data_IF_939985879725
#
_entry.id   IF_939985879725
#
_cell.length_a   1.000
_cell.length_b   1.000
_cell.length_c   1.000
_cell.angle_alpha   90.00
_cell.angle_beta   90.00
_cell.angle_gamma   90.00
#
_symmetry.space_group_name_H-M   'P 1'
#
loop_
_entity.id
_entity.type
_entity.pdbx_description
1 polymer ?
#
# COMPACT_ATOMS: atom_id res chain seq x y z
N UNK A 1 -19.08 0.13 22.27
CA UNK A 1 -19.09 1.62 20.48
C UNK A 1 -19.88 0.39 19.73
N UNK A 2 -20.56 0.64 18.29
CA UNK A 2 -21.12 -0.25 17.89
C UNK A 2 -20.13 -0.03 16.54
N UNK A 3 -19.56 -1.59 16.20
CA UNK A 3 -18.62 -1.46 15.05
C UNK A 3 -19.17 -0.72 13.47
N UNK A 4 -18.38 0.13 12.84
CA UNK A 4 -18.84 0.72 11.43
C UNK A 4 -18.58 -0.76 10.52
N UNK A 5 -17.39 -2.09 10.98
CA UNK A 5 -17.78 -2.85 10.21
C UNK A 5 -17.31 -3.81 10.97
N UNK A 6 -17.69 -4.91 11.07
CA UNK A 6 -17.12 -6.49 11.26
C UNK A 6 -16.85 -7.53 10.84
N UNK A 7 -16.00 -8.34 10.85
CA UNK A 7 -15.76 -9.19 9.76
C UNK A 7 -15.67 -10.56 10.54
N UNK A 8 -16.35 -11.61 10.54
CA UNK A 8 -16.67 -13.01 11.52
C UNK A 8 -15.69 -14.33 10.62
N UNK A 9 -14.89 -14.46 10.89
CA UNK A 9 -14.69 -16.43 10.45
C UNK A 9 -14.45 -16.40 9.07
N UNK A 10 -14.07 -15.07 8.66
CA UNK A 10 -14.08 -14.33 6.89
C UNK A 10 -12.39 -15.82 6.50
N UNK A 11 -13.15 -16.61 5.63
CA UNK A 11 -11.82 -17.41 4.59
C UNK A 11 -12.23 -17.47 3.37
N UNK A 12 -11.34 -17.17 2.62
CA UNK A 12 -10.55 -16.89 0.93
C UNK A 12 -9.08 -17.99 0.54
N UNK A 13 -10.01 -18.29 -0.53
CA UNK A 13 -8.58 -19.44 -1.00
C UNK A 13 -8.77 -19.31 -2.75
N UNK A 14 -8.20 -19.71 -3.39
CA UNK A 14 -7.49 -19.79 -4.51
C UNK A 14 -7.06 -20.75 -5.37
N UNK A 15 -7.76 -21.80 -5.35
CA UNK A 15 -7.68 -23.08 -5.54
C UNK A 15 -7.23 -24.32 -4.33
N UNK A 16 -6.26 -24.21 -4.32
CA UNK A 16 -5.39 -24.87 -3.58
C UNK A 16 -4.51 -23.68 -2.47
N UNK A 17 -4.68 -22.83 -2.86
CA UNK A 17 -4.16 -21.76 -1.93
C UNK A 17 -4.73 -21.30 -1.61
N UNK A 18 -4.67 -21.27 0.22
CA UNK A 18 -5.64 -20.49 1.21
C UNK A 18 -4.81 -19.30 1.64
N UNK A 19 -5.75 -18.46 1.17
CA UNK A 19 -4.51 -16.49 1.23
C UNK A 19 -4.81 -16.54 3.09
N UNK A 20 -5.91 -16.88 3.55
CA UNK A 20 -6.82 -16.58 4.96
C UNK A 20 -8.10 -17.44 5.35
N UNK A 21 -7.70 -17.49 6.25
CA UNK A 21 -8.44 -18.79 7.21
C UNK A 21 -9.50 -18.28 8.69
N UNK A 22 -10.59 -18.33 8.77
CA UNK A 22 -11.14 -17.88 9.49
C UNK A 22 -10.96 -16.41 10.72
N UNK A 23 -10.66 -15.64 9.94
CA UNK A 23 -9.98 -14.15 10.64
C UNK A 23 -11.40 -13.72 10.82
N UNK A 24 -11.03 -13.03 11.98
CA UNK A 24 -12.41 -11.92 12.27
C UNK A 24 -11.86 -10.94 13.11
N UNK A 25 -12.60 -9.88 12.80
CA UNK A 25 -11.94 -8.09 13.14
C UNK A 25 -13.11 -7.38 13.13
N UNK A 26 -13.13 -6.06 13.69
CA UNK A 26 -14.03 -5.00 13.73
C UNK A 26 -13.01 -3.55 13.51
N UNK A 27 -13.72 -2.64 12.79
CA UNK A 27 -13.13 -1.37 12.58
C UNK A 27 -14.50 -0.50 13.45
N UNK A 28 -14.48 0.20 14.78
CA UNK A 28 -15.24 1.30 15.09
C UNK A 28 -15.05 2.85 14.76
N UNK A 29 -16.00 3.38 14.97
CA UNK A 29 -15.85 5.23 14.52
C UNK A 29 -14.59 5.85 15.08
N UNK A 30 -13.93 6.09 14.11
CA UNK A 30 -12.50 6.89 14.81
C UNK A 30 -11.44 5.78 14.87
N UNK A 31 -11.60 4.83 13.85
CA UNK A 31 -10.15 3.74 14.61
C UNK A 31 -9.68 3.83 13.27
N UNK A 32 -8.44 4.30 12.89
CA UNK A 32 -7.10 4.08 12.11
C UNK A 32 -6.50 3.15 11.98
N UNK A 33 -6.67 2.02 11.62
CA UNK A 33 -6.32 0.65 11.22
C UNK A 33 -4.79 -0.04 9.82
N UNK A 34 -3.64 -0.06 10.16
CA UNK A 34 -2.81 -0.34 9.17
C UNK A 34 -3.04 -1.78 8.94
N UNK A 35 -3.56 -2.54 7.44
CA UNK A 35 -2.96 -3.98 7.44
C UNK A 35 -1.59 -4.25 6.75
N UNK A 36 -1.30 -5.22 8.07
CA UNK A 36 0.14 -5.87 7.41
C UNK A 36 0.53 -6.95 6.84
N UNK A 37 0.83 -7.31 5.90
CA UNK A 37 1.03 -8.67 5.37
C UNK A 37 2.30 -8.96 4.41
N UNK A 38 2.40 -10.00 4.02
CA UNK A 38 3.74 -10.58 3.21
C UNK A 38 3.15 -10.08 1.78
N UNK A 39 3.46 -10.05 0.47
CA UNK A 39 3.36 -10.11 -0.51
C UNK A 39 2.99 -11.53 -0.91
N UNK A 40 1.90 -11.28 -1.65
CA UNK A 40 0.47 -12.57 -1.78
C UNK A 40 -0.34 -13.32 -0.89
N UNK A 41 0.02 -12.45 0.20
CA UNK A 41 -1.11 -13.35 1.44
C UNK A 41 -2.54 -12.73 1.33
N UNK A 42 -3.07 -12.06 0.20
CA UNK A 42 -4.25 -11.33 0.28
C UNK A 42 -4.79 -10.33 0.56
N UNK A 43 -3.57 -9.06 1.00
CA UNK A 43 -3.56 -7.74 1.73
C UNK A 43 -4.93 -7.38 0.65
N UNK A 44 -4.73 -7.39 -0.89
CA UNK A 44 -5.72 -6.38 -2.00
C UNK A 44 -7.24 -7.26 -2.16
N UNK A 45 -6.82 -8.45 -2.11
CA UNK A 45 -8.18 -9.29 -1.69
C UNK A 45 -9.03 -9.29 -0.81
N UNK A 46 -8.32 -9.10 0.48
CA UNK A 46 -9.46 -8.79 1.36
C UNK A 46 -9.87 -7.19 1.29
N UNK A 47 -9.04 -6.14 1.14
CA UNK A 47 -9.97 -4.80 0.59
C UNK A 47 -10.68 -5.06 -0.25
N UNK A 48 -10.32 -5.76 -1.54
CA UNK A 48 -11.20 -5.90 -2.60
C UNK A 48 -12.45 -6.75 -1.97
N UNK A 49 -12.47 -7.67 -1.40
CA UNK A 49 -14.00 -8.18 -0.79
C UNK A 49 -15.11 -7.40 0.06
N UNK A 50 -13.95 -6.37 0.92
CA UNK A 50 -14.40 -5.44 1.83
C UNK A 50 -15.17 -4.38 1.07
N UNK A 51 -14.57 -4.26 -0.07
CA UNK A 51 -15.70 -3.22 -0.75
C UNK A 51 -16.57 -3.59 -2.05
N UNK A 52 -16.88 -5.04 -1.75
CA UNK A 52 -17.94 -6.16 -2.44
C UNK A 52 -17.32 -6.44 -3.84
N UNK A 53 -15.80 -6.44 -4.10
CA UNK A 53 -15.88 -6.59 -5.78
C UNK A 53 -15.44 -7.59 -5.45
N UNK A 54 -15.04 -8.30 -4.78
CA UNK A 54 -14.33 -10.11 -4.26
C UNK A 54 -15.64 -11.00 -3.45
N UNK A 55 -15.72 -12.21 -4.08
CA UNK A 55 -16.20 -13.24 -3.38
C UNK A 55 -15.60 -13.51 -2.29
N UNK A 56 -15.94 -14.34 -0.85
CA UNK A 56 -15.55 -15.02 0.10
C UNK A 56 -15.96 -16.63 -0.11
N UNK A 57 -15.34 -17.43 0.58
CA UNK A 57 -15.54 -18.68 0.35
C UNK A 57 -16.50 -19.04 2.28
N UNK A 58 -16.27 -18.57 3.12
CA UNK A 58 -16.55 -18.51 4.15
C UNK A 58 -16.57 -17.50 5.21
N UNK A 59 -17.80 -17.53 5.82
CA UNK A 59 -17.44 -16.31 6.63
C UNK A 59 -19.22 -14.74 6.90
N UNK A 60 -18.61 -14.24 7.45
CA UNK A 60 -20.01 -13.09 7.41
C UNK A 60 -19.64 -11.69 7.53
N UNK A 61 -19.69 -10.60 6.95
CA UNK A 61 -19.35 -9.18 6.35
C UNK A 61 -20.63 -8.40 7.03
N UNK A 62 -20.39 -7.56 8.03
CA UNK A 62 -21.56 -6.45 8.39
C UNK A 62 -21.09 -4.95 8.24
N UNK A 63 -21.23 -4.37 7.61
CA UNK A 63 -21.66 -3.01 7.19
C UNK A 63 -22.96 -2.37 8.61
N UNK A 64 -22.56 -1.38 9.30
CA UNK A 64 -23.31 -0.14 9.67
C UNK A 64 -24.20 -0.21 8.59
N UNK A 65 -25.87 0.02 8.77
CA UNK A 65 -26.62 0.58 7.98
C UNK A 65 -26.34 2.39 7.90
N UNK A 66 -26.36 2.99 6.66
CA UNK A 66 -26.21 3.83 6.06
C UNK A 66 -24.53 4.12 6.38
N UNK A 67 -23.58 3.12 6.44
CA UNK A 67 -22.22 3.88 6.42
C UNK A 67 -21.70 4.14 4.80
N UNK A 68 -21.57 5.38 4.80
CA UNK A 68 -20.82 5.90 3.63
C UNK A 68 -19.13 4.95 3.68
N UNK A 69 -18.78 4.08 2.75
CA UNK A 69 -17.53 3.86 2.77
C UNK A 69 -17.26 3.58 1.43
N UNK A 70 -15.65 4.32 1.16
CA UNK A 70 -15.12 4.50 -0.34
C UNK A 70 -13.49 3.68 -0.05
N UNK A 71 -13.67 3.68 -1.01
CA UNK A 71 -12.16 2.48 -1.66
C UNK A 71 -11.71 3.14 -2.45
N UNK A 72 -9.94 3.16 -2.25
CA UNK A 72 -9.04 3.56 -3.41
C UNK A 72 -8.52 2.45 -4.10
N UNK A 73 -8.69 1.95 -5.00
CA UNK A 73 -7.67 0.97 -5.67
C UNK A 73 -6.34 1.02 -6.21
N UNK A 74 -5.92 -0.17 -5.92
CA UNK A 74 -4.36 -0.08 -6.54
C UNK A 74 -4.12 0.98 -8.27
N UNK A 75 -5.29 0.07 -8.83
CA UNK A 75 -5.49 0.37 -10.66
C UNK A 75 -6.39 0.73 -10.53
N UNK A 76 -6.58 2.17 -10.17
CA UNK A 76 -8.53 2.98 -10.78
C UNK A 76 -8.46 3.18 -11.51
N UNK A 77 -9.43 2.92 -12.17
CA UNK A 77 -9.99 2.79 -14.09
C UNK A 77 -10.93 4.21 -14.17
N UNK A 78 -11.04 4.96 -14.87
CA UNK A 78 -11.50 5.93 -15.47
C UNK A 78 -12.06 6.07 -16.86
N UNK A 79 -13.56 6.32 -17.13
CA UNK A 79 -13.48 6.85 -18.54
C UNK A 79 -12.55 7.36 -19.19
N UNK A 80 -12.19 7.20 -20.12
CA UNK A 80 -11.01 8.58 -21.00
C UNK A 80 -11.35 9.71 -21.25
N UNK A 81 -12.72 9.25 -21.37
CA UNK A 81 -13.40 11.27 -22.39
C UNK A 81 -13.51 12.00 -20.59
N UNK A 82 -13.70 11.47 -19.71
CA UNK A 82 -13.53 12.26 -18.53
C UNK A 82 -12.75 13.25 -18.47
N UNK A 83 -13.22 14.63 -18.01
CA UNK A 83 -11.72 15.97 -17.43
C UNK A 83 -11.53 14.99 -16.27
N UNK A 84 -10.64 15.46 -15.53
CA UNK A 84 -9.72 15.31 -14.13
C UNK A 84 -10.92 15.58 -13.33
N UNK A 85 -11.60 16.87 -13.10
CA UNK A 85 -12.39 17.67 -12.54
C UNK A 85 -13.92 16.47 -12.63
N UNK A 86 -14.32 15.83 -13.48
CA UNK A 86 -15.50 15.28 -13.57
C UNK A 86 -15.11 13.89 -12.54
N UNK A 87 -13.68 13.33 -13.22
CA UNK A 87 -13.16 12.21 -13.03
C UNK A 87 -13.22 12.34 -11.01
N UNK A 88 -13.16 13.35 -10.78
CA UNK A 88 -13.17 13.44 -8.80
C UNK A 88 -14.61 13.27 -8.77
N UNK A 89 -15.61 13.31 -9.33
CA UNK A 89 -16.90 13.12 -9.15
C UNK A 89 -17.81 12.19 -9.44
N UNK A 90 -17.08 11.37 -10.65
CA UNK A 90 -17.29 10.24 -11.11
C UNK A 90 -18.22 8.45 -10.10
N UNK A 91 -17.84 8.84 -8.43
CA UNK A 91 -18.49 8.05 -7.77
C UNK A 91 -19.49 8.67 -7.53
N UNK A 92 -20.65 8.21 -7.42
CA UNK A 92 -21.89 9.23 -6.97
C UNK A 92 -22.41 9.56 -6.56
N UNK A 93 -22.00 10.83 -5.79
CA UNK A 93 -22.98 11.25 -4.66
C UNK A 93 -24.17 12.66 -5.04
N UNK A 94 -24.78 12.81 -4.00
CA UNK A 94 -26.25 13.67 -4.49
C UNK A 94 -25.57 15.01 -5.06
N UNK A 95 -24.77 15.43 -4.20
CA UNK A 95 -23.91 16.84 -4.76
C UNK A 95 -23.46 16.82 -5.89
N UNK A 96 -22.86 15.97 -6.64
CA UNK A 96 -22.20 15.26 -7.89
C UNK A 96 -23.24 15.81 -9.30
N UNK A 97 -24.60 14.50 -8.63
CA UNK A 97 -25.43 14.60 -9.49
C UNK A 97 -26.07 16.25 -9.96
N UNK A 98 -25.88 16.92 -8.68
CA UNK A 98 -26.78 18.21 -8.03
C UNK A 98 -25.67 19.37 -9.40
N UNK A 99 -24.61 19.09 -9.19
CA UNK A 99 -23.86 20.04 -9.70
C UNK A 99 -23.53 19.94 -11.50
N UNK A 100 -24.14 18.57 -11.55
CA UNK A 100 -24.05 18.16 -13.11
C UNK A 100 -25.17 18.51 -13.42
N UNK A 101 -26.34 18.38 -13.01
CA UNK A 101 -27.46 19.34 -13.15
C UNK A 101 -27.67 20.50 -12.97
N UNK A 102 -26.72 21.13 -12.77
CA UNK A 102 -26.50 23.02 -12.50
C UNK A 102 -25.63 23.22 -13.99
N UNK A 103 -24.53 22.56 -13.96
CA UNK A 103 -24.15 22.43 -15.33
C UNK A 103 -24.48 22.61 -16.63
N UNK A 104 -25.72 21.35 -16.47
CA UNK A 104 -26.20 20.88 -17.80
C UNK A 104 -27.75 22.23 -17.96
N UNK A 105 -27.71 22.66 -17.04
CA UNK A 105 -28.98 23.66 -16.99
C UNK A 105 -28.28 25.16 -17.44
N UNK A 106 -27.12 25.20 -17.00
CA UNK A 106 -26.82 26.42 -17.19
C UNK A 106 -26.13 26.35 -18.84
N UNK A 107 -25.70 25.61 -19.47
CA UNK A 107 -25.88 25.35 -21.09
C UNK A 107 -27.01 25.11 -21.81
N UNK A 108 -28.24 24.86 -21.10
CA UNK A 108 -29.12 25.03 -21.63
C UNK A 108 -30.16 26.68 -22.16
N UNK A 109 -30.73 26.71 -23.17
CA UNK A 109 -31.15 28.10 -23.09
C UNK A 109 -32.54 28.47 -22.38
N UNK A 110 -32.62 29.22 -21.98
CA UNK A 110 -33.58 29.46 -20.83
C UNK A 110 -33.45 28.86 -19.38
N UNK A 111 -32.75 28.34 -19.26
CA UNK A 111 -32.31 28.04 -17.65
C UNK A 111 -33.49 27.23 -17.01
N UNK A 112 -34.47 26.80 -17.30
CA UNK A 112 -35.21 25.55 -16.63
C UNK A 112 -34.97 25.12 -15.68
N UNK A 113 -35.94 25.71 -14.46
CA UNK A 113 -35.42 25.09 -12.86
C UNK A 113 -34.03 25.61 -12.69
N UNK A 114 -33.98 26.98 -12.96
CA UNK A 114 -32.62 27.35 -12.42
C UNK A 114 -32.81 27.54 -10.35
N UNK A 115 -33.82 28.10 -10.37
CA UNK A 115 -34.30 28.76 -8.98
C UNK A 115 -34.06 27.61 -8.10
N UNK A 116 -34.88 26.25 -8.24
CA UNK A 116 -34.46 25.13 -7.54
C UNK A 116 -33.73 24.60 -7.38
N UNK A 117 -32.67 24.19 -8.20
CA UNK A 117 -31.55 23.73 -8.69
C UNK A 117 -30.28 24.79 -7.44
N UNK A 118 -30.29 26.46 -7.44
CA UNK A 118 -29.51 27.38 -6.70
C UNK A 118 -30.37 26.79 -5.31
N UNK A 119 -31.53 26.91 -5.13
CA UNK A 119 -31.68 26.47 -3.60
C UNK A 119 -31.44 24.93 -3.23
N UNK A 120 -31.38 24.17 -3.83
CA UNK A 120 -30.19 22.83 -3.65
C UNK A 120 -28.96 22.91 -3.82
N UNK A 121 -28.35 23.56 -4.54
CA UNK A 121 -27.03 23.81 -4.44
C UNK A 121 -26.07 24.68 -3.01
N UNK A 122 -27.41 25.58 -2.69
CA UNK A 122 -27.02 26.15 -1.06
C UNK A 122 -27.21 25.46 0.10
N UNK A 123 -28.26 24.69 -0.15
CA UNK A 123 -28.80 23.28 0.91
C UNK A 123 -27.37 22.09 1.05
N UNK A 124 -27.13 21.80 -0.02
CA UNK A 124 -26.29 20.58 0.43
C UNK A 124 -24.73 21.03 0.13
N UNK A 125 -24.86 22.36 -0.01
CA UNK A 125 -23.44 23.24 0.12
C UNK A 125 -22.25 22.99 -1.12
N UNK A 126 -22.54 23.00 -2.29
CA UNK A 126 -22.42 22.05 -3.86
C UNK A 126 -21.30 23.13 -4.17
N UNK A 127 -21.30 24.61 -3.78
CA UNK A 127 -20.63 25.26 -4.42
C UNK A 127 -18.82 25.34 -3.25
N UNK A 128 -19.30 24.50 -2.33
CA UNK A 128 -17.83 24.60 -1.27
C UNK A 128 -17.23 23.03 -1.67
N UNK A 129 -17.77 22.01 -2.22
CA UNK A 129 -17.58 20.88 -2.64
C UNK A 129 -16.65 20.81 -3.98
N UNK A 130 -17.06 21.97 -4.93
CA UNK A 130 -16.20 22.42 -6.32
C UNK A 130 -15.04 22.78 -5.66
N UNK A 131 -15.05 23.68 -4.64
CA UNK A 131 -13.70 24.61 -4.08
C UNK A 131 -12.64 23.68 -3.51
N UNK A 132 -13.31 22.74 -2.56
CA UNK A 132 -12.62 21.73 -2.03
C UNK A 132 -11.95 20.75 -2.92
N UNK A 133 -12.53 20.28 -3.83
CA UNK A 133 -12.39 19.67 -4.85
C UNK A 133 -11.26 19.65 -5.76
N UNK A 134 -10.91 21.63 -6.15
CA UNK A 134 -9.75 22.10 -6.50
C UNK A 134 -8.40 22.37 -5.97
N UNK A 135 -9.28 22.46 -4.66
CA UNK A 135 -7.77 22.65 -3.27
C UNK A 135 -7.21 21.36 -3.21
N UNK A 136 -8.11 19.97 -2.75
CA UNK A 136 -7.69 18.76 -2.83
C UNK A 136 -6.58 18.48 -3.90
N UNK A 137 -7.08 18.44 -5.10
CA UNK A 137 -6.14 18.62 -6.59
C UNK A 137 -4.91 19.19 -6.58
N UNK A 138 -5.07 20.44 -6.43
CA UNK A 138 -4.23 21.50 -5.75
C UNK A 138 -2.96 21.31 -5.26
N UNK A 139 -3.25 19.86 -4.09
CA UNK A 139 -2.48 19.67 -3.37
C UNK A 139 -1.48 18.50 -3.50
N UNK A 140 -2.50 18.06 -4.21
CA UNK A 140 -2.01 16.27 -5.04
C UNK A 140 -1.08 17.02 -6.22
N UNK A 141 -0.89 18.28 -6.36
CA UNK A 141 -0.20 19.05 -7.69
C UNK A 141 -0.63 18.84 -8.97
N UNK A 142 -2.11 18.75 -8.73
CA UNK A 142 -3.14 18.26 -10.16
C UNK A 142 -3.31 19.92 -10.96
N UNK A 143 -3.21 20.26 -11.36
CA UNK A 143 -3.46 22.35 -11.50
C UNK A 143 -3.95 21.95 -13.06
N UNK A 144 -4.37 21.25 -14.17
CA UNK A 144 -4.69 21.73 -15.26
C UNK A 144 -6.58 20.72 -15.00
N UNK A 145 -7.68 20.92 -14.73
CA UNK A 145 -8.98 20.26 -14.08
C UNK A 145 -9.57 19.98 -15.40
N UNK A 146 -9.55 20.29 -16.53
CA UNK A 146 -10.11 20.24 -17.90
C UNK A 146 -9.33 19.29 -18.56
N UNK A 147 -8.30 18.81 -18.28
CA UNK A 147 -7.59 17.63 -18.57
C UNK A 147 -8.26 16.86 -19.20
N UNK A 148 -8.40 16.13 -20.06
CA UNK A 148 -8.83 14.22 -20.04
C UNK A 148 -8.24 13.53 -19.42
N UNK A 149 -9.00 12.36 -19.02
CA UNK A 149 -8.21 11.33 -18.32
C UNK A 149 -6.85 10.61 -19.07
N UNK A 150 -7.38 10.53 -20.51
CA UNK A 150 -6.32 9.94 -21.47
C UNK A 150 -5.48 10.44 -21.40
N UNK A 151 -5.10 11.39 -21.16
CA UNK A 151 -3.73 12.14 -21.70
C UNK A 151 -2.99 12.47 -19.90
N UNK A 152 -3.31 11.57 -19.02
CA UNK A 152 -2.97 11.85 -17.33
C UNK A 152 -1.99 10.28 -17.71
N UNK A 153 -0.74 10.81 -17.05
CA UNK A 153 0.03 9.45 -16.80
C UNK A 153 -0.33 8.65 -15.53
N UNK A 154 -0.16 7.33 -15.41
CA UNK A 154 -0.42 6.52 -14.53
C UNK A 154 -0.35 7.29 -12.77
N UNK A 155 0.40 7.96 -12.78
CA UNK A 155 0.82 8.69 -11.65
C UNK A 155 -0.31 9.58 -10.56
N UNK A 156 -0.21 10.35 -11.91
CA UNK A 156 -1.46 11.83 -11.92
C UNK A 156 -3.21 10.68 -12.05
N UNK A 157 -3.30 9.82 -12.71
CA UNK A 157 -4.67 8.72 -12.81
C UNK A 157 -4.38 8.62 -10.85
N UNK A 158 -3.73 7.93 -10.27
CA UNK A 158 -3.77 7.56 -8.91
C UNK A 158 -3.56 8.74 -7.95
N UNK A 159 -2.99 9.43 -8.32
CA UNK A 159 -3.87 11.11 -7.72
C UNK A 159 -4.89 11.44 -7.68
N UNK A 160 -5.27 11.44 -9.09
CA UNK A 160 -6.88 11.72 -9.11
C UNK A 160 -7.88 11.02 -8.08
N UNK A 161 -7.46 9.58 -8.14
CA UNK A 161 -8.95 8.54 -7.72
C UNK A 161 -8.39 8.92 -5.96
N UNK A 162 -7.21 8.82 -5.33
CA UNK A 162 -6.86 9.89 -3.81
C UNK A 162 -7.94 10.85 -3.75
N UNK A 163 -7.97 11.79 -4.77
CA UNK A 163 -8.60 13.13 -4.41
C UNK A 163 -10.26 12.60 -4.80
N UNK A 164 -10.66 12.55 -5.14
CA UNK A 164 -11.63 11.55 -5.09
C UNK A 164 -12.45 10.92 -3.92
N UNK A 165 -11.55 9.85 -3.67
CA UNK A 165 -11.76 9.33 -2.26
C UNK A 165 -11.70 10.20 -1.12
N UNK A 166 -11.00 11.19 -1.07
CA UNK A 166 -10.85 12.27 -0.10
C UNK A 166 -11.96 13.19 0.08
N UNK A 167 -12.55 13.52 -1.57
CA UNK A 167 -13.44 14.79 -1.58
C UNK A 167 -15.23 13.95 -1.00
N UNK A 168 -15.45 12.74 -1.48
CA UNK A 168 -16.37 12.08 -0.46
C UNK A 168 -16.72 12.15 0.73
N UNK A 169 -16.00 12.17 1.88
CA UNK A 169 -15.96 12.48 3.31
C UNK A 169 -16.69 11.20 3.41
N UNK A 170 -16.02 10.06 3.25
CA UNK A 170 -16.38 8.59 3.90
C UNK A 170 -16.48 8.61 5.48
N UNK A 171 -17.44 7.69 5.67
CA UNK A 171 -17.72 7.52 7.64
C UNK A 171 -16.29 6.19 7.56
N UNK A 172 -15.88 5.66 6.57
CA UNK A 172 -15.31 4.68 6.75
C UNK A 172 -13.79 4.93 5.36
N UNK A 173 -12.89 4.64 5.14
CA UNK A 173 -12.16 5.32 4.23
C UNK A 173 -10.74 4.41 3.95
N UNK A 174 -11.00 2.95 2.66
CA UNK A 174 -10.14 2.06 2.83
C UNK A 174 -9.46 2.39 1.69
N UNK A 175 -7.71 2.72 1.83
CA UNK A 175 -6.45 2.64 1.21
C UNK A 175 -5.89 1.84 0.74
N UNK A 176 -5.26 1.51 -0.47
CA UNK A 176 -4.30 0.49 -0.81
C UNK A 176 -3.47 1.02 -1.18
N UNK A 177 -1.84 1.16 -0.72
CA UNK A 177 -0.97 2.04 -0.88
C UNK A 177 -1.36 3.16 -1.24
N UNK A 178 -1.72 4.08 -0.41
CA UNK A 178 -2.07 5.75 -0.64
C UNK A 178 -0.87 6.17 -1.14
N UNK A 179 0.35 5.91 -0.43
CA UNK A 179 1.93 7.01 -0.70
C UNK A 179 2.71 6.71 -2.04
N UNK A 180 2.03 5.41 -2.54
CA UNK A 180 2.56 5.12 -4.14
C UNK A 180 2.28 6.29 -5.37
N UNK A 181 2.95 6.85 -5.58
CA UNK A 181 3.33 8.10 -6.16
C UNK A 181 3.38 9.35 -5.79
N UNK A 182 3.75 9.48 -4.67
CA UNK A 182 3.05 10.96 -3.76
C UNK A 182 4.65 11.30 -3.75
N UNK A 183 5.09 12.55 -3.82
CA UNK A 183 6.70 12.60 -3.17
C UNK A 183 6.10 13.32 -1.69
N UNK A 184 7.03 13.59 -1.32
CA UNK A 184 7.51 13.86 0.06
C UNK A 184 6.75 15.01 0.38
N UNK A 185 6.30 16.44 0.13
CA UNK A 185 5.49 17.12 0.48
C UNK A 185 3.69 16.69 0.39
N UNK A 186 3.51 16.05 -1.08
CA UNK A 186 2.11 15.77 -1.03
C UNK A 186 1.60 14.24 -0.15
N UNK A 187 2.84 13.48 0.59
CA UNK A 187 2.25 12.42 2.21
C UNK A 187 2.51 13.30 2.73
N UNK A 188 3.11 14.33 3.52
CA UNK A 188 3.37 15.20 4.24
C UNK A 188 1.56 15.50 4.45
N UNK A 189 1.50 16.23 3.36
CA UNK A 189 -0.27 16.75 3.40
C UNK A 189 -1.21 15.43 3.48
N UNK A 190 -0.93 14.81 2.82
CA UNK A 190 -1.92 13.24 3.20
C UNK A 190 -1.66 13.35 4.64
N UNK A 191 -0.85 13.04 5.21
CA UNK A 191 -0.52 12.61 6.56
C UNK A 191 -1.17 13.63 7.78
N UNK A 192 -1.18 15.05 7.02
CA UNK A 192 -1.70 15.94 7.95
C UNK A 192 -3.00 15.79 7.98
N UNK A 193 -3.69 15.49 6.72
CA UNK A 193 -5.41 15.63 6.32
C UNK A 193 -5.68 14.42 7.09
N UNK A 194 -5.33 13.48 7.00
CA UNK A 194 -5.73 12.05 7.25
C UNK A 194 -5.65 12.01 8.89
N UNK A 195 -5.15 12.58 9.87
CA UNK A 195 -4.77 13.19 10.83
C UNK A 195 -6.11 13.88 11.35
N UNK A 196 -6.18 15.37 11.07
CA UNK A 196 -7.39 16.39 11.47
C UNK A 196 -8.55 15.67 11.18
N UNK A 197 -8.80 14.78 9.66
CA UNK A 197 -10.33 14.82 9.41
C UNK A 197 -10.55 13.56 10.71
N UNK A 198 -11.81 13.40 11.29
CA UNK A 198 -12.27 12.45 12.09
C UNK A 198 -12.96 10.97 11.40
N UNK A 199 -12.22 10.86 10.40
CA UNK A 199 -12.75 9.14 9.40
C UNK A 199 -12.13 8.24 10.29
N UNK A 200 -12.65 7.05 9.90
CA UNK A 200 -12.34 5.85 10.15
C UNK A 200 -11.66 5.46 8.94
N UNK A 201 -10.18 4.64 9.25
CA UNK A 201 -9.45 4.09 8.01
C UNK A 201 -8.87 2.92 8.28
N UNK A 202 -8.75 2.23 7.09
CA UNK A 202 -8.34 0.92 6.86
C UNK A 202 -7.60 1.37 5.45
N UNK A 203 -5.92 0.87 5.75
CA UNK A 203 -5.08 0.94 4.79
C UNK A 203 -4.19 0.37 4.66
N UNK A 204 -3.78 -0.27 3.44
CA UNK A 204 -2.58 -0.97 3.69
C UNK A 204 -0.99 0.23 2.84
N UNK A 205 -0.36 -0.01 3.41
CA UNK A 205 1.07 0.32 2.64
C UNK A 205 2.28 -0.09 3.41
N UNK A 206 3.40 0.02 2.46
CA UNK A 206 5.05 -0.07 2.64
C UNK A 206 5.58 1.18 3.55
N UNK A 207 5.00 2.36 3.40
CA UNK A 207 5.28 3.45 4.48
C UNK A 207 5.44 3.03 5.94
N UNK A 208 6.11 2.72 6.19
CA UNK A 208 6.37 2.49 7.81
C UNK A 208 5.76 3.70 8.60
N UNK A 209 6.59 5.23 8.26
CA UNK A 209 6.70 6.21 8.38
C UNK A 209 5.32 6.90 8.91
N UNK A 210 4.70 6.45 7.19
CA UNK A 210 3.07 6.82 7.43
C UNK A 210 2.83 6.16 8.33
N UNK A 211 2.56 4.82 8.28
CA UNK A 211 1.84 3.93 9.24
C UNK A 211 2.06 4.02 10.80
N UNK A 212 2.85 4.73 11.34
CA UNK A 212 3.49 4.96 12.53
C UNK A 212 2.88 6.13 13.04
N UNK A 213 2.69 7.56 12.05
CA UNK A 213 2.06 8.61 12.15
C UNK A 213 0.37 8.69 12.01
N UNK A 214 0.05 8.07 11.24
CA UNK A 214 -1.68 8.28 10.77
C UNK A 214 -2.14 6.64 11.79
N UNK A 215 -1.70 5.52 11.80
CA UNK A 215 -2.35 4.63 12.32
C UNK A 215 -1.90 4.27 13.92
N UNK A 216 -3.49 4.24 14.59
CA UNK A 216 -3.38 3.70 15.80
C UNK A 216 -3.71 2.59 16.43
N UNK A 217 -3.69 1.31 15.20
CA UNK A 217 -3.77 0.35 15.52
C UNK A 217 -2.78 -0.67 14.50
N UNK A 218 -2.62 -2.10 14.85
CA UNK A 218 -1.93 -2.67 12.93
C UNK A 218 -2.81 -3.89 13.17
N UNK A 219 -3.08 -4.28 12.10
CA UNK A 219 -4.14 -5.41 11.96
C UNK A 219 -2.57 -6.47 10.88
N UNK A 220 -2.01 -7.53 11.58
CA UNK A 220 -1.27 -8.44 10.81
C UNK A 220 -2.10 -9.64 10.27
N UNK A 221 -1.69 -10.19 9.03
CA UNK A 221 -2.41 -11.54 8.10
C UNK A 221 -0.78 -11.93 8.19
N UNK A 222 -0.68 -13.40 9.29
CA UNK A 222 0.74 -13.97 9.38
C UNK A 222 0.39 -15.63 9.30
N UNK A 223 0.64 -16.08 8.08
CA UNK A 223 0.16 -17.59 8.23
C UNK A 223 -0.89 -17.97 8.51
N UNK A 224 -2.04 -17.32 7.66
CA UNK A 224 -3.05 -17.45 7.47
C UNK A 224 -4.06 -17.19 8.55
N UNK A 225 -3.49 -16.24 9.48
CA UNK A 225 -4.10 -16.07 10.85
C UNK A 225 -3.83 -14.75 10.79
N UNK A 226 -4.76 -13.73 11.75
CA UNK A 226 -5.16 -12.49 12.04
C UNK A 226 -4.34 -12.16 13.14
N UNK A 227 -3.43 -11.10 13.50
CA UNK A 227 -3.13 -10.55 14.80
C UNK A 227 -3.56 -8.84 14.47
N UNK A 228 -4.15 -8.48 15.87
CA UNK A 228 -4.25 -7.10 16.36
C UNK A 228 -3.59 -6.73 17.06
N UNK A 229 -2.99 -5.58 16.87
CA UNK A 229 -1.86 -5.11 17.82
C UNK A 229 -2.58 -3.22 18.10
N UNK A 230 -2.85 -3.09 19.42
CA UNK A 230 -3.17 -1.75 19.79
C UNK A 230 -2.21 -0.70 20.07
N UNK A 231 -1.97 -0.03 18.90
CA UNK A 231 -0.84 0.76 19.41
C UNK A 231 -0.22 1.15 17.78
N UNK A 232 0.93 1.74 17.63
CA UNK A 232 1.26 2.12 16.35
C UNK A 232 2.63 1.10 16.11
N UNK A 233 3.22 1.64 14.57
CA UNK A 233 4.18 0.40 13.98
C UNK A 233 5.27 0.14 14.91
N UNK A 234 5.40 0.71 15.39
CA UNK A 234 6.67 0.87 16.31
C UNK A 234 6.61 -0.33 17.54
N UNK A 235 5.31 0.03 18.04
CA UNK A 235 4.60 -1.16 19.27
C UNK A 235 4.25 -2.41 18.47
N UNK A 236 3.71 -2.54 17.43
CA UNK A 236 3.55 -3.58 16.55
C UNK A 236 5.15 -4.48 16.36
N UNK A 237 6.21 -3.97 16.02
CA UNK A 237 7.35 -4.40 15.81
C UNK A 237 7.64 -4.45 16.87
N UNK A 238 7.70 -4.61 18.26
CA UNK A 238 8.03 -5.12 19.31
C UNK A 238 7.41 -6.41 19.70
N UNK A 239 6.23 -6.11 19.87
CA UNK A 239 5.34 -6.89 20.56
C UNK A 239 5.42 -8.50 19.06
N UNK A 240 5.46 -8.07 17.86
CA UNK A 240 5.67 -9.49 17.21
C UNK A 240 6.51 -9.97 16.61
N UNK A 241 7.79 -9.13 17.38
CA UNK A 241 9.11 -10.15 17.82
C UNK A 241 8.74 -10.69 18.91
N UNK A 242 8.50 -10.39 20.32
CA UNK A 242 7.87 -11.01 20.97
C UNK A 242 7.43 -12.37 20.65
N UNK A 243 6.32 -12.42 20.04
CA UNK A 243 5.38 -13.32 19.79
C UNK A 243 6.39 -14.43 18.54
N UNK A 244 7.07 -13.91 18.14
CA UNK A 244 7.82 -14.85 17.32
C UNK A 244 8.88 -15.82 18.50
N UNK A 245 9.39 -15.08 18.97
CA UNK A 245 10.50 -15.76 20.44
C UNK A 245 9.61 -16.48 20.84
N UNK A 246 8.62 -16.11 21.07
CA UNK A 246 7.63 -16.87 21.88
C UNK A 246 7.55 -18.63 21.56
N UNK A 247 6.83 -18.20 20.16
CA UNK A 247 6.53 -19.27 19.57
C UNK A 247 7.88 -19.87 18.92
N UNK A 248 9.15 -19.80 18.57
CA UNK A 248 10.37 -20.34 18.38
C UNK A 248 10.45 -21.15 19.66
N UNK A 249 10.54 -20.77 21.01
CA UNK A 249 10.68 -21.39 22.01
C UNK A 249 9.77 -22.74 22.57
N UNK A 250 8.11 -22.26 22.30
CA UNK A 250 7.57 -23.34 21.64
C UNK A 250 7.57 -25.09 20.74
N UNK A 251 7.97 -24.54 19.48
CA UNK A 251 8.48 -25.17 18.51
C UNK A 251 9.72 -26.08 19.09
N UNK A 252 10.62 -25.76 19.82
CA UNK A 252 12.09 -26.29 20.39
C UNK A 252 11.41 -26.76 21.36
N UNK A 253 10.50 -26.86 21.91
CA UNK A 253 9.88 -27.60 23.57
C UNK A 253 9.09 -28.78 23.04
N UNK A 254 8.36 -28.77 21.75
CA UNK A 254 7.74 -29.43 20.93
C UNK A 254 8.93 -30.22 20.16
N UNK A 255 9.45 -29.58 19.85
CA UNK A 255 10.80 -30.65 19.05
C UNK A 255 11.73 -31.47 19.62
N UNK A 256 12.27 -31.18 21.28
CA UNK A 256 12.48 -31.96 22.22
C UNK A 256 11.79 -32.79 22.91
N UNK A 257 10.41 -33.00 22.71
CA UNK A 257 9.61 -33.78 23.41
C UNK A 257 9.48 -34.92 22.40
N UNK A 258 9.27 -34.37 21.00
CA UNK A 258 8.79 -35.37 19.76
C UNK A 258 9.82 -36.09 19.60
N UNK A 259 11.09 -36.05 19.99
CA UNK A 259 12.33 -36.89 19.85
C UNK A 259 12.49 -37.98 21.12
N UNK A 260 11.73 -37.34 22.33
CA UNK A 260 11.34 -38.40 22.94
C UNK A 260 10.72 -39.69 22.97
N UNK A 261 9.26 -39.03 22.33
CA UNK A 261 8.03 -39.83 22.34
C UNK A 261 8.22 -40.75 21.10
N UNK A 262 9.10 -40.14 20.11
CA UNK A 262 8.82 -40.78 18.84
C UNK A 262 10.28 -41.57 19.03
N UNK A 263 11.07 -41.92 19.99
CA UNK A 263 12.18 -43.11 20.17
C UNK A 263 10.66 -44.15 21.04
N UNK A 264 9.87 -43.83 21.95
CA UNK A 264 8.93 -44.30 22.75
C UNK A 264 8.03 -45.35 21.72
N UNK A 265 7.73 -44.19 20.68
CA UNK A 265 6.70 -44.81 19.36
C UNK A 265 7.61 -45.95 18.82
N UNK A 266 9.14 -45.79 18.34
CA UNK A 266 9.36 -46.76 17.73
C UNK A 266 9.79 -48.53 18.47
N UNK A 267 9.31 -47.96 20.14
CA UNK A 267 9.94 -49.47 20.78
C UNK A 267 8.75 -50.29 20.43
N UNK A 268 8.91 -51.91 19.96
CA UNK A 268 8.00 -52.62 20.63
C UNK A 268 7.30 -52.84 21.70
N UNK A 269 6.25 -53.00 22.04
CA UNK A 269 5.31 -52.76 23.36
C UNK A 269 5.88 -54.88 23.47
N UNK A 270 6.33 -54.81 24.87
CA UNK A 270 6.67 -55.65 25.46
C UNK A 270 5.11 -56.86 25.66
N UNK A 271 5.38 -57.71 25.17
CA UNK A 271 4.74 -59.34 24.89
C UNK A 271 3.24 -58.76 25.57
N UNK A 272 1.99 -58.49 24.94
CA UNK A 272 0.32 -58.64 25.51
C UNK A 272 0.01 -57.40 25.91
N UNK A 273 1.10 -55.90 25.77
CA UNK A 273 0.82 -54.62 26.13
C UNK A 273 0.37 -53.70 25.05
N UNK A 274 -0.69 -53.04 25.15
CA UNK A 274 -1.00 -52.70 24.27
C UNK A 274 -0.57 -50.30 24.37
N UNK A 275 -0.26 -50.00 23.45
CA UNK A 275 0.25 -48.64 23.86
C UNK A 275 -1.22 -47.90 24.33
N UNK A 276 -0.70 -47.55 24.79
CA UNK A 276 -1.62 -46.33 25.52
C UNK A 276 -2.59 -45.23 24.29
N UNK A 277 -3.80 -45.22 23.99
CA UNK A 277 -4.17 -44.52 22.90
C UNK A 277 -3.52 -43.15 23.35
N UNK A 278 -4.23 -42.83 24.29
CA UNK A 278 -3.97 -41.44 24.51
C UNK A 278 -3.11 -40.63 24.78
N UNK A 279 -1.15 -41.32 24.76
CA UNK A 279 0.12 -41.21 24.46
C UNK A 279 0.01 -41.23 23.33
N UNK A 280 -0.27 -42.01 22.24
CA UNK A 280 -0.18 -41.42 20.94
C UNK A 280 -1.58 -40.83 20.54
N UNK A 281 -2.55 -40.33 20.84
CA UNK A 281 -2.65 -39.12 20.70
C UNK A 281 -2.08 -38.08 20.61
N UNK A 282 -1.85 -38.00 21.76
CA UNK A 282 -0.60 -36.66 22.13
C UNK A 282 0.41 -36.64 21.09
N UNK A 283 1.06 -37.87 21.02
CA UNK A 283 2.31 -37.53 20.08
C UNK A 283 1.91 -36.93 19.10
N UNK A 284 0.53 -37.36 18.42
CA UNK A 284 0.22 -36.56 16.87
C UNK A 284 0.27 -35.02 16.45
N UNK A 285 -0.52 -34.48 18.37
CA UNK A 285 -0.10 -32.88 18.20
C UNK A 285 0.77 -32.32 18.53
N UNK A 286 2.05 -33.17 19.56
CA UNK A 286 3.08 -32.88 19.50
C UNK A 286 3.97 -32.39 18.27
N UNK A 287 3.92 -33.59 17.27
CA UNK A 287 4.26 -34.01 15.67
C UNK A 287 4.01 -32.76 15.34
N UNK A 288 2.52 -32.60 14.99
CA UNK A 288 1.94 -31.69 14.47
C UNK A 288 2.38 -29.98 14.40
N UNK A 289 2.67 -29.77 16.26
CA UNK A 289 3.60 -28.80 16.49
C UNK A 289 5.24 -28.24 16.20
N UNK A 290 6.24 -29.87 16.49
CA UNK A 290 7.13 -29.92 15.83
C UNK A 290 7.77 -29.65 14.63
N UNK A 291 6.64 -30.02 13.90
CA UNK A 291 6.78 -29.70 12.30
C UNK A 291 6.56 -28.78 11.60
N UNK A 292 6.00 -27.70 12.53
CA UNK A 292 5.55 -26.72 12.10
C UNK A 292 6.95 -25.47 11.62
N UNK A 293 7.21 -25.90 10.46
CA UNK A 293 8.70 -24.60 10.19
C UNK A 293 7.79 -23.31 10.12
N UNK A 294 9.04 -22.27 10.95
CA UNK A 294 8.78 -20.91 10.90
C UNK A 294 9.81 -20.27 9.86
N UNK A 295 9.31 -20.56 8.95
CA UNK A 295 10.57 -19.66 7.99
C UNK A 295 10.76 -18.26 7.76
N UNK A 296 11.59 -18.00 8.76
CA UNK A 296 12.14 -16.88 9.54
C UNK A 296 13.60 -16.12 8.12
N UNK A 297 13.30 -17.08 7.24
CA UNK A 297 14.80 -16.96 6.20
C UNK A 297 15.01 -15.65 5.68
N UNK A 298 15.52 -14.47 6.79
CA UNK A 298 16.35 -13.77 5.94
C UNK A 298 17.35 -14.76 4.91
N UNK A 299 16.63 -14.18 3.69
CA UNK A 299 17.70 -14.28 2.23
C UNK A 299 19.12 -13.69 2.60
N UNK A 300 19.80 -14.74 2.88
CA UNK A 300 21.48 -14.02 2.48
C UNK A 300 21.94 -14.01 1.52
N UNK A 301 21.84 -13.12 0.47
CA UNK A 301 22.19 -12.79 -0.57
C UNK A 301 23.79 -12.87 -0.46
N UNK A 302 24.56 -13.70 -0.40
CA UNK A 302 26.04 -14.07 -0.57
C UNK A 302 26.17 -13.51 -1.96
N UNK A 303 26.63 -12.26 -2.05
CA UNK A 303 26.94 -11.60 -3.51
C UNK A 303 28.49 -11.77 -2.97
N UNK A 304 29.01 -12.39 -4.07
CA UNK A 304 30.40 -12.63 -4.48
C UNK A 304 30.51 -10.66 -4.74
N UNK A 305 31.58 -9.93 -4.25
CA UNK A 305 31.86 -8.87 -4.68
C UNK A 305 33.10 -8.57 -5.81
N UNK A 306 32.81 -8.57 -6.84
CA UNK A 306 34.12 -8.55 -7.99
C UNK A 306 34.72 -7.24 -7.62
N UNK A 307 36.48 -7.56 -7.70
CA UNK A 307 37.39 -6.37 -7.13
C UNK A 307 36.73 -5.12 -8.26
N UNK A 308 36.34 -4.34 -7.35
CA UNK A 308 36.23 -2.84 -7.76
C UNK A 308 37.60 -2.23 -7.66
N UNK A 309 37.75 -1.43 -8.62
CA UNK A 309 38.59 -0.17 -9.23
C UNK A 309 38.13 0.96 -7.76
N UNK A 310 39.46 1.63 -6.99
CA UNK A 310 40.03 3.11 -6.54
C UNK A 310 38.61 3.87 -7.15
N UNK A 311 38.78 4.01 -8.44
CA UNK A 311 37.60 4.90 -9.02
C UNK A 311 36.36 4.48 -9.70
N UNK A 312 35.35 4.85 -8.76
CA UNK A 312 33.78 4.88 -9.55
C UNK A 312 33.21 5.09 -10.41
N UNK A 313 33.05 6.41 -9.96
CA UNK A 313 32.54 7.74 -11.26
C UNK A 313 33.08 9.05 -10.65
N UNK A 314 33.11 9.98 -12.09
CA UNK A 314 33.12 11.03 -11.41
C UNK A 314 32.15 11.95 -12.15
N UNK A 315 31.51 12.87 -12.11
CA UNK A 315 30.97 13.53 -12.71
C UNK A 315 31.67 15.09 -12.59
N UNK A 316 31.54 16.01 -13.78
CA UNK A 316 32.53 17.26 -13.19
C UNK A 316 31.56 18.66 -14.42
N UNK A 317 31.32 19.14 -14.05
CA UNK A 317 30.15 20.44 -13.97
C UNK A 317 29.22 19.69 -15.22
N UNK A 318 28.00 18.89 -14.94
CA UNK A 318 26.92 18.74 -15.89
C UNK A 318 25.92 19.46 -15.92
N UNK A 319 25.53 19.72 -17.14
CA UNK A 319 24.42 20.32 -17.49
C UNK A 319 23.61 19.46 -18.23
N UNK A 320 22.14 19.79 -17.45
CA UNK A 320 21.20 19.12 -18.14
C UNK A 320 19.66 19.70 -18.02
N UNK A 321 18.76 20.35 -19.47
CA UNK A 321 17.66 20.62 -19.34
C UNK A 321 16.50 20.13 -20.69
N UNK A 322 16.00 20.67 -20.31
CA UNK A 322 14.54 19.74 -21.01
C UNK A 322 13.87 21.15 -21.27
N UNK A 323 14.15 21.56 -22.63
CA UNK A 323 13.54 22.62 -22.76
C UNK A 323 13.23 24.10 -21.50
N UNK A 324 12.29 24.92 -20.88
CA UNK A 324 12.38 25.57 -19.35
C UNK A 324 12.85 24.45 -18.56
N UNK A 325 13.34 23.37 -18.41
CA UNK A 325 13.12 22.63 -17.13
C UNK A 325 15.01 21.95 -17.18
N UNK A 326 15.22 23.05 -16.05
CA UNK A 326 16.94 22.69 -15.84
C UNK A 326 16.82 21.81 -14.43
N UNK A 327 17.39 20.56 -14.95
CA UNK A 327 17.31 19.31 -14.40
C UNK A 327 18.64 19.35 -13.72
N UNK A 328 19.94 19.59 -13.95
CA UNK A 328 21.42 19.78 -13.30
C UNK A 328 21.91 21.21 -13.78
N UNK A 329 22.34 21.92 -13.08
CA UNK A 329 22.86 23.12 -13.27
C UNK A 329 24.55 23.04 -12.49
N UNK A 330 25.86 22.53 -13.13
CA UNK A 330 26.85 22.32 -12.49
C UNK A 330 26.96 21.84 -11.72
N UNK A 331 26.46 20.53 -11.68
CA UNK A 331 26.60 19.47 -10.73
C UNK A 331 27.99 18.34 -11.07
N UNK A 332 28.98 18.67 -9.87
CA UNK A 332 30.33 17.95 -9.32
C UNK A 332 30.45 17.01 -8.64
N UNK A 333 30.46 16.06 -8.68
CA UNK A 333 30.65 14.56 -7.49
C UNK A 333 31.78 14.00 -7.81
N UNK A 334 32.11 13.29 -6.85
CA UNK A 334 33.05 11.88 -7.16
C UNK A 334 32.35 11.22 -6.32
N UNK A 335 32.23 9.79 -6.50
CA UNK A 335 31.57 8.91 -6.10
C UNK A 335 32.73 7.91 -5.59
N UNK A 336 32.36 8.40 -4.03
CA UNK A 336 33.98 6.55 -3.46
C UNK A 336 33.35 5.55 -3.42
N UNK A 337 34.17 4.52 -3.39
CA UNK A 337 34.18 2.88 -3.16
C UNK A 337 33.44 2.66 -1.91
N UNK A 338 32.18 1.99 -2.21
CA UNK A 338 31.39 1.65 -0.97
C UNK A 338 30.09 2.96 -0.42
N UNK A 339 29.99 3.37 -1.55
CA UNK A 339 29.61 4.76 -0.96
C UNK A 339 27.76 4.65 -0.88
N UNK A 340 26.88 4.72 -0.30
CA UNK A 340 25.77 4.85 -0.32
C UNK A 340 24.82 6.14 -0.18
N UNK A 341 24.21 6.54 -1.32
CA UNK A 341 23.90 8.30 -1.59
C UNK A 341 22.13 7.55 -1.99
N UNK A 342 21.36 8.65 -1.41
CA UNK A 342 20.26 8.77 -1.43
C UNK A 342 19.80 10.07 -1.67
N UNK A 343 19.28 9.89 -3.30
CA UNK A 343 18.82 11.05 -4.03
C UNK A 343 17.23 11.41 -3.53
N UNK A 344 17.06 12.27 -3.22
CA UNK A 344 15.79 13.03 -2.58
C UNK A 344 15.05 14.32 -3.36
N UNK A 345 14.27 14.62 -3.54
CA UNK A 345 13.32 15.82 -4.47
C UNK A 345 12.00 14.83 -4.90
N UNK A 346 11.36 16.29 -5.37
CA UNK A 346 9.91 16.01 -5.86
C UNK A 346 9.63 15.45 -6.78
N UNK A 347 8.53 14.92 -7.30
CA UNK A 347 8.15 14.27 -8.60
C UNK A 347 8.51 15.42 -9.90
N UNK A 348 8.90 14.89 -10.92
CA UNK A 348 9.45 15.45 -12.31
C UNK A 348 10.77 16.49 -12.15
N UNK A 349 11.46 16.45 -11.31
CA UNK A 349 12.80 16.80 -10.90
C UNK A 349 13.87 16.66 -11.69
N UNK A 350 13.55 15.14 -12.15
CA UNK A 350 14.48 14.61 -13.12
C UNK A 350 15.48 13.32 -12.71
N UNK A 351 15.29 12.99 -11.24
CA UNK A 351 15.81 12.03 -10.37
C UNK A 351 16.44 10.83 -10.82
N UNK A 352 15.38 10.21 -12.14
CA UNK A 352 15.81 9.53 -13.11
C UNK A 352 16.85 9.23 -14.22
N UNK A 353 16.03 10.68 -14.27
CA UNK A 353 16.91 10.86 -15.93
C UNK A 353 18.61 11.24 -15.01
N UNK A 354 18.59 11.98 -13.98
CA UNK A 354 20.61 12.05 -13.37
C UNK A 354 20.70 10.47 -13.50
N UNK A 355 20.16 9.28 -12.87
CA UNK A 355 20.89 8.21 -12.70
C UNK A 355 20.98 8.03 -14.55
N UNK A 356 19.93 7.97 -15.46
CA UNK A 356 20.68 7.57 -16.44
C UNK A 356 21.22 8.23 -17.66
N UNK A 357 21.75 9.41 -16.92
CA UNK A 357 22.69 10.29 -17.20
C UNK A 357 24.20 9.38 -16.95
N UNK A 358 24.29 9.52 -15.63
CA UNK A 358 25.34 8.46 -14.81
C UNK A 358 25.58 7.29 -15.49
N UNK A 359 24.47 6.72 -16.12
CA UNK A 359 24.78 5.01 -16.39
C UNK A 359 25.19 5.36 -18.29
N UNK A 360 24.90 6.69 -18.48
CA UNK A 360 25.45 7.14 -20.29
C UNK A 360 24.13 6.62 -21.06
N UNK A 361 22.95 6.40 -20.41
CA UNK A 361 21.62 5.99 -21.45
C UNK A 361 21.07 7.32 -21.91
N UNK A 362 21.21 8.43 -21.16
CA UNK A 362 20.87 10.03 -21.55
C UNK A 362 22.39 10.87 -21.52
N UNK A 363 22.74 11.65 -22.26
CA UNK A 363 23.79 12.63 -22.75
C UNK A 363 23.20 13.88 -22.37
N UNK A 364 24.28 14.41 -21.01
CA UNK A 364 24.10 15.63 -20.71
C UNK A 364 24.26 16.75 -21.65
N UNK A 365 23.98 17.87 -21.44
CA UNK A 365 24.25 18.62 -22.73
C UNK A 365 25.48 19.70 -22.41
N UNK A 366 26.53 19.44 -21.59
CA UNK A 366 27.42 20.04 -21.36
C UNK A 366 28.22 19.22 -20.10
N UNK A 367 29.62 19.48 -19.73
CA UNK A 367 30.07 18.12 -18.48
C UNK A 367 30.43 16.98 -19.40
N UNK A 368 31.06 16.17 -17.95
CA UNK A 368 31.72 14.77 -18.14
C UNK A 368 31.38 14.40 -17.24
N UNK A 369 30.64 12.56 -17.58
CA UNK A 369 30.70 11.44 -16.83
C UNK A 369 32.01 10.53 -16.83
N UNK A 370 33.07 10.24 -15.72
CA UNK A 370 34.16 9.21 -16.10
C UNK A 370 34.09 8.10 -15.41
N UNK A 371 33.55 7.22 -16.14
CA UNK A 371 33.31 5.65 -15.08
C UNK A 371 34.51 4.98 -15.07
N UNK A 372 35.11 4.39 -13.95
CA UNK A 372 36.01 2.93 -14.01
C UNK A 372 35.61 2.21 -14.59
N UNK A 373 36.85 1.70 -15.56
CA UNK A 373 36.65 0.51 -16.70
C UNK A 373 36.14 -0.70 -15.71
N UNK A 374 36.13 -1.05 -14.06
CA UNK A 374 36.10 -2.40 -13.76
C UNK A 374 34.50 -1.67 -13.58
N UNK A 375 33.80 -0.77 -13.21
CA UNK A 375 32.46 -0.74 -12.93
C UNK A 375 31.49 -1.22 -13.54
N UNK A 376 30.29 -2.18 -12.99
CA UNK A 376 28.96 -2.73 -13.81
C UNK A 376 27.64 -1.71 -13.23
N UNK A 377 27.19 -2.01 -14.17
CA UNK A 377 26.11 -0.74 -12.97
C UNK A 377 24.62 -2.07 -13.32
N UNK A 378 24.26 -2.39 -12.20
CA UNK A 378 22.83 -2.89 -11.93
C UNK A 378 21.90 -2.07 -11.87
N UNK A 379 20.68 -1.71 -12.82
CA UNK A 379 20.07 -1.02 -12.79
C UNK A 379 18.48 -1.36 -12.53
N UNK A 380 17.45 -0.83 -11.44
CA UNK A 380 16.05 -1.31 -10.72
C UNK A 380 15.62 -0.15 -11.36
N UNK A 381 14.30 -0.15 -12.50
CA UNK A 381 13.46 0.49 -12.81
C UNK A 381 12.17 0.79 -11.83
N UNK A 382 11.25 1.75 -11.66
CA UNK A 382 10.55 1.89 -10.97
C UNK A 382 9.41 0.84 -11.55
N UNK A 383 9.71 0.35 -13.24
CA UNK A 383 8.59 -0.28 -14.10
C UNK A 383 9.11 -2.16 -13.89
N UNK A 384 10.15 -1.53 -13.05
CA UNK A 384 10.54 -3.56 -12.60
C UNK A 384 11.85 -4.02 -14.17
N UNK A 385 11.91 -4.92 -13.79
CA UNK A 385 12.72 -5.43 -14.63
C UNK A 385 12.06 -6.17 -16.17
N UNK A 386 12.47 -5.94 -17.26
CA UNK A 386 12.19 -5.82 -18.38
C UNK A 386 13.02 -6.95 -18.88
N UNK A 387 11.99 -7.86 -19.41
CA UNK A 387 13.14 -9.57 -19.89
C UNK A 387 12.88 -8.80 -21.22
N UNK A 388 13.61 -8.87 -22.26
CA UNK A 388 13.62 -9.36 -23.83
C UNK A 388 13.02 -10.58 -24.17
N UNK A 389 12.18 -10.90 -24.57
CA UNK A 389 12.04 -12.29 -25.18
C UNK A 389 12.63 -13.11 -25.82
#
# INVERSE_FOLDING_TARGET
>A
MVPYLQVDNLTKSFGDLVLFENISFGIAEGQRIGLIAKNGTGKTTLLNILSGKEGYDNGNIVFRRDLRVDYLEQDPKYPEELTVLEACFHHGNSVVELIKEYEHCMETEGHPGLEDLLVRMDHEKAWEYEQKAKQILSQLKIRNFDQQVKHLSGGQLKRVALANALITEPDLLILDEPTNHLDLDMTEWLEDYLRRTNLSLLMVTHDRYFLDRVCSEIIEIDNRQLYQYKGNYSYYLEKRQERIEAKSVEIERANNLYRTELDWMRRMPQARAHKAKYRQDAFYEIEKVAKQRFNNDNVKLDVKASYIGSKIFEADHLYKSFGDLKILDDFSYIFARYEKMGIVGNNGTGKSTFIKILMGEVQPDSGTVDIGETVRFGYYSQDGLQFDE
#
